data_IF_148804765837
#
_entry.id   IF_148804765837
#
_cell.length_a   1.000
_cell.length_b   1.000
_cell.length_c   1.000
_cell.angle_alpha   90.00
_cell.angle_beta   90.00
_cell.angle_gamma   90.00
#
_symmetry.space_group_name_H-M   'P 1'
#
loop_
_entity.id
_entity.type
_entity.pdbx_description
1 polymer ?
#
# COMPACT_ATOMS: atom_id res chain seq x y z
N UNK A 1 2.83 23.23 4.55
CA UNK A 1 1.02 22.99 4.77
C UNK A 1 1.48 22.77 5.92
N UNK A 2 0.33 22.24 6.60
CA UNK A 2 0.20 21.73 8.26
C UNK A 2 0.22 20.14 8.33
N UNK A 3 -0.41 19.65 7.60
CA UNK A 3 -0.25 17.95 7.22
C UNK A 3 0.44 17.59 6.67
N UNK A 4 1.38 18.46 5.08
CA UNK A 4 1.61 17.43 4.29
C UNK A 4 3.05 17.21 5.07
N UNK A 5 3.47 15.72 5.07
CA UNK A 5 5.22 15.42 5.38
C UNK A 5 6.22 15.49 3.96
N UNK A 6 7.20 15.67 4.80
CA UNK A 6 8.34 16.19 3.55
C UNK A 6 8.12 14.81 2.46
N UNK A 7 8.60 15.33 1.44
CA UNK A 7 8.50 14.08 0.38
C UNK A 7 9.30 13.01 0.85
N UNK A 8 10.76 13.26 1.53
CA UNK A 8 11.85 12.58 1.06
C UNK A 8 11.73 11.53 2.34
N UNK A 9 10.75 11.74 3.52
CA UNK A 9 10.61 11.18 4.69
C UNK A 9 9.87 9.63 4.13
N UNK A 10 10.54 8.93 5.26
CA UNK A 10 9.80 7.33 5.10
C UNK A 10 8.21 7.09 4.52
N UNK A 11 8.03 6.41 4.09
CA UNK A 11 6.36 6.14 3.98
C UNK A 11 5.49 7.18 3.85
N UNK A 12 5.83 8.80 3.19
CA UNK A 12 5.22 9.63 2.33
C UNK A 12 4.92 8.93 1.21
N UNK A 13 3.97 9.74 0.43
CA UNK A 13 3.51 9.23 -1.00
C UNK A 13 4.62 8.61 -1.82
N UNK A 14 5.63 9.85 -1.89
CA UNK A 14 6.26 9.88 -2.38
C UNK A 14 7.49 9.25 -2.27
N UNK A 15 7.90 8.36 -1.22
CA UNK A 15 8.42 7.02 -0.76
C UNK A 15 7.78 6.23 -1.57
N UNK A 16 6.80 5.92 -1.88
CA UNK A 16 6.09 4.70 -2.12
C UNK A 16 6.30 4.57 -3.44
N UNK A 17 5.75 5.95 -4.12
CA UNK A 17 5.38 6.22 -5.45
C UNK A 17 7.56 5.29 -6.40
N UNK A 18 8.21 5.52 -5.34
CA UNK A 18 9.77 4.93 -5.69
C UNK A 18 10.13 3.99 -5.11
N UNK A 19 9.33 3.23 -4.33
CA UNK A 19 9.93 2.08 -3.59
C UNK A 19 9.30 1.13 -4.90
N UNK A 20 10.43 0.05 -5.13
CA UNK A 20 10.25 -1.00 -5.96
C UNK A 20 9.77 -2.54 -4.58
N UNK A 21 9.01 -3.16 -5.53
CA UNK A 21 8.51 -4.14 -5.10
C UNK A 21 9.30 -5.05 -4.17
N UNK A 22 10.68 -5.25 -4.63
CA UNK A 22 11.93 -6.10 -3.61
C UNK A 22 12.00 -5.34 -2.63
N UNK A 23 12.39 -3.48 -2.87
CA UNK A 23 12.21 -3.17 -1.52
C UNK A 23 11.34 -3.00 -0.24
N UNK A 24 9.76 -3.28 -1.07
CA UNK A 24 9.03 -3.04 -0.44
C UNK A 24 8.66 -4.36 0.63
N UNK A 25 9.33 -5.72 -0.28
CA UNK A 25 9.52 -7.42 0.80
C UNK A 25 10.02 -7.02 1.97
N UNK A 26 11.37 -6.75 1.55
CA UNK A 26 12.07 -6.64 2.32
C UNK A 26 12.26 -5.42 3.51
N UNK A 27 11.79 -4.28 3.29
CA UNK A 27 11.45 -3.47 4.38
C UNK A 27 10.67 -3.52 5.51
N UNK A 28 11.39 -3.16 6.86
CA UNK A 28 10.46 -3.10 7.70
C UNK A 28 9.49 -2.38 8.27
N UNK A 29 8.18 -2.79 7.75
CA UNK A 29 7.09 -1.91 7.55
C UNK A 29 6.59 -1.75 9.29
N UNK A 30 6.11 -0.60 9.53
CA UNK A 30 5.40 -0.07 10.96
C UNK A 30 4.42 -1.66 11.32
N UNK A 31 4.55 -1.62 12.60
CA UNK A 31 3.34 -2.50 13.00
C UNK A 31 1.94 -1.68 13.13
N UNK A 32 0.88 -1.84 12.49
CA UNK A 32 -0.30 -1.40 12.14
C UNK A 32 -0.61 -1.89 13.36
N UNK A 33 -1.73 -1.18 14.90
CA UNK A 33 -2.49 -1.94 15.57
C UNK A 33 -3.88 -2.29 15.18
N UNK A 34 -4.64 -2.91 15.79
CA UNK A 34 -5.93 -3.49 15.55
C UNK A 34 -6.49 -2.56 15.31
N UNK A 35 -7.71 -2.37 14.36
CA UNK A 35 -8.78 -1.66 14.46
C UNK A 35 -9.44 -1.88 15.95
N UNK A 36 -10.12 -0.43 16.03
CA UNK A 36 -10.73 -0.20 17.66
C UNK A 36 -9.78 -0.19 18.32
N UNK A 37 -8.61 -0.26 17.91
CA UNK A 37 -7.42 0.15 19.19
C UNK A 37 -6.83 1.40 19.84
N UNK A 38 -7.62 2.38 19.45
CA UNK A 38 -7.93 4.07 19.77
C UNK A 38 -8.66 3.92 20.70
N UNK A 39 -8.59 4.67 22.07
CA UNK A 39 -9.31 4.64 23.01
C UNK A 39 -9.71 5.75 23.47
N UNK A 40 -8.58 7.18 22.86
CA UNK A 40 -9.01 8.42 22.94
C UNK A 40 -8.13 9.57 21.73
N UNK A 41 -8.74 10.46 21.38
CA UNK A 41 -7.85 11.16 20.31
C UNK A 41 -8.81 13.10 20.79
N UNK A 42 -7.11 13.57 21.00
CA UNK A 42 -7.49 15.26 21.22
C UNK A 42 -6.68 15.80 20.41
N UNK A 43 -6.85 17.16 20.14
CA UNK A 43 -6.43 18.22 19.42
C UNK A 43 -5.14 18.92 20.55
N UNK A 44 -3.89 19.27 20.82
CA UNK A 44 -3.38 20.01 21.33
C UNK A 44 -2.45 21.26 20.72
N UNK A 45 -2.36 22.02 22.02
CA UNK A 45 -2.09 23.61 21.17
C UNK A 45 -0.60 23.02 20.61
N UNK A 46 0.40 21.88 21.38
CA UNK A 46 1.97 22.15 21.39
C UNK A 46 2.02 21.91 19.99
N UNK A 47 3.34 22.30 19.81
CA UNK A 47 4.54 21.51 18.63
C UNK A 47 5.25 20.89 18.99
N UNK A 48 4.96 19.46 18.39
CA UNK A 48 6.06 18.30 19.03
C UNK A 48 7.08 18.81 18.14
N UNK A 49 8.14 18.46 18.21
CA UNK A 49 10.02 18.85 17.73
C UNK A 49 10.67 17.29 17.75
N UNK A 50 10.18 16.07 18.59
CA UNK A 50 10.68 14.76 18.79
C UNK A 50 10.48 14.24 17.35
N UNK A 51 11.57 13.40 16.89
CA UNK A 51 11.65 12.52 16.17
C UNK A 51 9.85 11.65 16.06
N UNK A 52 10.01 11.27 17.00
CA UNK A 52 8.71 10.35 17.48
C UNK A 52 7.50 10.91 17.54
N UNK A 53 6.88 12.05 16.98
CA UNK A 53 6.14 12.64 16.96
C UNK A 53 5.68 13.24 15.09
N UNK A 54 6.71 12.92 14.89
CA UNK A 54 6.79 13.83 13.43
C UNK A 54 7.25 12.92 12.02
N UNK A 55 8.33 11.95 12.54
CA UNK A 55 8.47 10.70 11.99
C UNK A 55 7.81 9.24 11.70
N UNK A 56 8.00 8.33 11.19
CA UNK A 56 7.55 7.22 11.45
C UNK A 56 8.99 6.09 11.26
N UNK A 57 9.34 5.16 12.02
CA UNK A 57 10.41 4.61 12.16
C UNK A 57 10.18 2.97 11.72
N UNK A 58 11.11 2.32 11.32
CA UNK A 58 11.06 1.05 10.48
C UNK A 58 10.52 0.36 12.07
N UNK A 59 9.44 -0.94 11.79
CA UNK A 59 8.75 -1.35 12.85
C UNK A 59 8.23 -0.69 13.53
N UNK A 60 8.33 0.45 13.73
CA UNK A 60 7.34 1.34 14.62
C UNK A 60 5.98 0.77 14.58
N UNK A 61 5.59 0.77 16.02
CA UNK A 61 3.84 0.68 16.82
C UNK A 61 3.10 1.90 16.64
N UNK A 62 2.04 1.56 15.18
CA UNK A 62 1.17 2.72 14.56
C UNK A 62 -0.59 2.48 15.20
N UNK A 63 -1.36 4.14 15.49
CA UNK A 63 -2.35 3.12 15.52
C UNK A 63 -3.25 3.24 13.86
N UNK A 64 -4.28 2.17 14.35
CA UNK A 64 -4.94 2.09 13.04
C UNK A 64 -5.31 3.43 12.60
N UNK A 65 -5.25 3.86 11.08
CA UNK A 65 -6.38 4.89 10.35
C UNK A 65 -7.56 4.98 10.31
N UNK A 66 -8.07 3.91 10.66
CA UNK A 66 -10.01 4.19 10.52
C UNK A 66 -10.19 4.11 12.03
N UNK A 67 -9.78 4.80 13.20
CA UNK A 67 -9.65 5.14 14.24
C UNK A 67 -9.67 6.44 14.90
N UNK A 68 -8.68 6.98 13.50
CA UNK A 68 -8.36 8.39 13.35
C UNK A 68 -8.97 9.21 12.42
N UNK A 69 -9.93 8.87 11.65
CA UNK A 69 -10.84 9.54 10.55
C UNK A 69 -11.29 10.23 11.48
N UNK A 70 -12.16 10.62 11.83
CA UNK A 70 -13.10 10.99 12.92
C UNK A 70 -12.16 12.33 13.33
N UNK A 71 -10.98 12.24 14.03
CA UNK A 71 -9.86 13.37 14.42
C UNK A 71 -9.06 13.80 12.97
N UNK A 72 -9.28 12.77 12.06
CA UNK A 72 -8.10 13.60 10.89
C UNK A 72 -9.44 14.31 10.04
N UNK A 73 -10.61 14.79 9.94
CA UNK A 73 -11.49 15.36 9.59
C UNK A 73 -11.20 17.03 9.81
N UNK A 74 -11.30 17.20 11.40
CA UNK A 74 -11.39 18.21 12.37
C UNK A 74 -9.71 19.03 12.15
N UNK A 75 -8.51 18.83 11.72
CA UNK A 75 -7.42 18.82 11.73
C UNK A 75 -7.20 20.23 11.51
N UNK A 76 -8.44 20.57 9.79
CA UNK A 76 -8.03 22.22 9.09
C UNK A 76 -9.01 23.07 10.61
N UNK A 77 -9.68 23.07 11.11
CA UNK A 77 -10.90 23.95 12.04
C UNK A 77 -10.11 23.70 13.23
N UNK A 78 -9.11 22.57 13.59
CA UNK A 78 -8.29 22.45 14.91
C UNK A 78 -6.85 23.68 15.24
N UNK A 79 -6.50 23.53 13.57
CA UNK A 79 -4.86 24.18 13.13
C UNK A 79 -5.59 25.34 13.43
N UNK A 80 -6.62 26.30 12.80
CA UNK A 80 -7.00 27.50 12.52
C UNK A 80 -7.21 28.32 13.84
N UNK A 81 -7.91 27.14 14.99
CA UNK A 81 -7.93 27.51 16.44
C UNK A 81 -6.77 27.45 17.10
N UNK A 82 -5.52 26.88 16.65
CA UNK A 82 -4.43 27.07 16.76
C UNK A 82 -3.90 25.85 17.78
N UNK A 83 -4.49 24.64 17.15
CA UNK A 83 -3.94 23.88 17.17
C UNK A 83 -2.71 23.27 16.32
N UNK A 84 -1.41 22.46 16.99
CA UNK A 84 -0.48 21.80 16.40
C UNK A 84 -0.42 20.26 16.37
N UNK A 85 -0.60 19.53 17.19
CA UNK A 85 -0.43 18.53 17.27
C UNK A 85 -1.97 17.63 17.70
N UNK A 86 -1.88 16.33 18.30
CA UNK A 86 -2.95 15.15 18.38
C UNK A 86 -2.26 14.78 19.45
N UNK A 87 -3.12 14.00 20.68
CA UNK A 87 -2.71 13.40 21.43
C UNK A 87 -3.72 12.16 21.10
N UNK A 88 -2.82 11.06 20.82
CA UNK A 88 -3.40 9.68 20.61
C UNK A 88 -3.31 8.61 21.72
N UNK A 89 -4.58 7.99 22.12
CA UNK A 89 -4.19 6.84 23.12
C UNK A 89 -4.85 5.75 22.29
N UNK A 90 -3.98 4.57 22.80
CA UNK A 90 -4.11 3.48 21.91
C UNK A 90 -3.11 2.18 22.84
N UNK A 91 -3.95 1.39 22.50
CA UNK A 91 -3.74 -0.44 22.87
C UNK A 91 -2.99 -1.18 21.75
N UNK A 92 -1.96 -1.45 22.46
CA UNK A 92 -1.42 -2.88 21.48
C UNK A 92 -0.69 -4.24 22.51
N UNK A 93 -0.48 -5.09 22.07
CA UNK A 93 -0.36 -6.11 22.95
C UNK A 93 -0.88 -6.04 23.96
N UNK A 94 -2.05 -5.36 24.84
CA UNK A 94 -2.43 -5.52 25.93
C UNK A 94 -1.89 -4.17 26.73
N UNK A 95 -1.10 -3.31 26.44
CA UNK A 95 -0.11 -1.97 26.64
C UNK A 95 -0.50 -1.01 26.00
N UNK A 96 -1.26 -0.20 26.76
CA UNK A 96 -1.64 1.35 26.74
C UNK A 96 -0.65 2.18 26.20
N UNK A 97 -0.67 2.55 24.82
CA UNK A 97 0.45 4.45 24.59
C UNK A 97 -0.50 5.50 24.85
N UNK A 98 0.47 6.36 24.70
CA UNK A 98 -0.07 7.36 24.43
C UNK A 98 0.77 8.61 23.91
N UNK A 99 0.58 9.11 22.95
CA UNK A 99 1.51 9.88 21.69
C UNK A 99 1.26 10.88 21.95
N UNK A 100 1.82 11.79 21.39
CA UNK A 100 1.46 13.01 20.66
C UNK A 100 2.12 13.10 19.38
N UNK A 101 1.36 12.87 18.28
CA UNK A 101 1.80 13.14 16.96
C UNK A 101 1.30 14.95 16.36
N UNK A 102 2.50 14.98 15.74
CA UNK A 102 2.51 16.13 14.63
C UNK A 102 1.21 16.05 13.46
N UNK A 103 0.62 16.82 13.16
CA UNK A 103 -0.88 16.46 12.16
C UNK A 103 0.31 15.83 10.80
N UNK A 104 1.33 16.36 10.57
CA UNK A 104 1.76 15.34 9.45
C UNK A 104 2.28 13.72 9.61
N UNK A 105 2.41 13.52 10.90
CA UNK A 105 2.60 12.34 11.05
C UNK A 105 1.61 11.59 10.91
N UNK A 106 0.34 12.19 11.47
CA UNK A 106 -0.93 11.56 11.39
C UNK A 106 -1.42 11.08 9.91
N UNK A 107 -0.74 12.27 8.42
CA UNK A 107 -1.08 11.68 7.09
C UNK A 107 -0.08 10.49 6.68
N UNK A 108 1.38 10.66 7.35
CA UNK A 108 2.14 9.33 7.22
C UNK A 108 1.30 8.17 7.56
N UNK A 109 0.63 8.02 8.78
CA UNK A 109 0.20 7.00 9.62
C UNK A 109 -1.20 6.41 8.28
N UNK A 110 -1.78 7.80 7.77
CA UNK A 110 -2.75 7.28 6.76
C UNK A 110 -2.60 6.48 5.26
N UNK A 111 -1.09 6.97 5.30
CA UNK A 111 -0.41 6.66 3.64
C UNK A 111 -0.01 5.15 4.12
N UNK A 112 0.85 4.66 5.51
CA UNK A 112 0.80 3.39 5.86
C UNK A 112 -0.22 2.52 5.79
N UNK A 113 -1.55 2.93 6.67
CA UNK A 113 -2.57 1.86 6.47
C UNK A 113 -3.26 1.87 4.75
N UNK A 114 -3.27 3.09 3.88
CA UNK A 114 -3.25 2.46 2.74
C UNK A 114 -2.53 1.47 1.77
N UNK A 115 -1.34 1.66 1.98
CA UNK A 115 -0.77 0.42 1.04
C UNK A 115 0.15 -0.86 1.78
N UNK A 116 -0.63 -0.66 3.14
CA UNK A 116 -0.26 -1.93 4.35
C UNK A 116 -0.93 -3.27 2.92
N UNK A 117 -2.02 -3.14 2.84
CA UNK A 117 -2.60 -4.52 1.87
C UNK A 117 -1.79 -4.75 0.68
N UNK A 118 -1.40 -3.90 -0.11
CA UNK A 118 -0.40 -3.91 -1.05
C UNK A 118 0.75 -4.43 -0.87
N UNK A 119 1.65 -4.06 0.14
CA UNK A 119 3.02 -4.66 0.71
C UNK A 119 2.77 -5.93 1.18
N UNK A 120 1.68 -6.57 1.82
CA UNK A 120 1.53 -7.84 2.21
C UNK A 120 1.25 -8.50 1.42
N UNK A 121 0.75 -8.18 0.11
CA UNK A 121 0.33 -9.01 -0.98
C UNK A 121 1.52 -8.60 -1.59
N UNK A 122 2.50 -7.80 -2.09
CA UNK A 122 3.91 -8.28 -2.63
C UNK A 122 4.85 -9.28 -2.03
N UNK A 123 4.26 -9.25 -0.81
CA UNK A 123 5.42 -10.24 0.03
C UNK A 123 4.99 -11.35 -0.45
N UNK A 124 3.73 -12.06 0.30
CA UNK A 124 3.27 -13.15 -0.65
C UNK A 124 3.52 -13.87 -1.75
N UNK A 125 3.15 -12.77 -2.59
CA UNK A 125 3.77 -12.96 -4.42
C UNK A 125 4.57 -13.11 -4.26
N UNK A 126 5.87 -12.53 -3.81
CA UNK A 126 7.98 -12.76 -4.43
C UNK A 126 8.20 -13.86 -3.23
N UNK A 127 7.46 -14.62 -2.13
CA UNK A 127 7.92 -15.49 -1.52
C UNK A 127 7.08 -16.80 -2.59
N UNK A 128 5.76 -16.90 -3.15
CA UNK A 128 4.90 -17.73 -3.96
C UNK A 128 5.80 -18.14 -5.11
N UNK A 129 6.31 -16.69 -5.72
CA UNK A 129 6.77 -17.04 -6.99
C UNK A 129 8.46 -17.99 -6.97
N UNK A 130 9.26 -17.00 -5.91
CA UNK A 130 10.45 -17.70 -5.64
C UNK A 130 10.59 -19.50 -5.07
N UNK A 131 9.52 -19.58 -4.39
CA UNK A 131 9.57 -21.47 -4.12
C UNK A 131 8.46 -22.22 -4.65
N UNK A 132 8.18 -21.86 -5.51
CA UNK A 132 7.00 -22.38 -6.50
C UNK A 132 7.77 -23.07 -7.72
N UNK A 133 7.19 -23.59 -8.40
CA UNK A 133 7.64 -24.73 -9.75
C UNK A 133 8.23 -23.25 -10.70
N UNK A 134 7.63 -22.62 -10.60
CA UNK A 134 7.24 -21.44 -12.12
C UNK A 134 8.67 -20.45 -11.86
N UNK A 135 9.36 -20.94 -13.22
CA UNK A 135 10.65 -20.29 -13.56
C UNK A 135 9.90 -18.82 -14.33
N UNK A 136 9.73 -18.17 -14.36
CA UNK A 136 9.70 -16.70 -14.72
C UNK A 136 10.51 -16.00 -15.61
N UNK A 137 12.10 -16.19 -14.98
CA UNK A 137 12.79 -15.30 -16.17
C UNK A 137 13.11 -14.14 -15.57
N UNK A 138 13.10 -13.46 -16.60
CA UNK A 138 13.41 -12.27 -17.05
C UNK A 138 12.31 -11.31 -16.48
N UNK A 139 11.02 -11.88 -16.47
CA UNK A 139 9.73 -11.34 -15.77
C UNK A 139 9.99 -11.22 -14.48
N UNK A 140 10.61 -12.45 -13.47
CA UNK A 140 10.70 -12.06 -12.35
C UNK A 140 11.43 -11.04 -11.96
N UNK A 141 12.35 -10.61 -12.80
CA UNK A 141 13.20 -9.43 -12.42
C UNK A 141 12.57 -8.11 -12.79
N UNK A 142 11.65 -7.78 -13.92
CA UNK A 142 11.03 -6.95 -14.53
C UNK A 142 9.84 -6.55 -13.19
N UNK A 143 9.20 -8.15 -12.05
CA UNK A 143 8.32 -7.80 -11.28
C UNK A 143 8.87 -7.16 -10.36
N UNK A 144 9.79 -8.09 -10.03
CA UNK A 144 10.91 -7.26 -8.60
C UNK A 144 11.06 -5.95 -8.51
N UNK A 145 11.86 -5.28 -9.71
CA UNK A 145 11.93 -3.95 -9.94
C UNK A 145 11.15 -2.78 -10.14
N UNK A 146 9.44 -3.24 -10.57
CA UNK A 146 8.11 -2.58 -10.75
C UNK A 146 8.27 -1.92 -9.59
N UNK A 147 7.39 -0.66 -9.46
CA UNK A 147 7.34 0.30 -8.84
C UNK A 147 5.93 -0.61 -7.94
N UNK A 148 5.76 -0.12 -6.52
CA UNK A 148 4.55 -0.60 -5.95
C UNK A 148 3.01 -0.22 -6.21
N UNK A 149 3.05 1.28 -7.20
CA UNK A 149 2.57 1.70 -7.47
C UNK A 149 2.29 1.17 -8.76
N UNK A 150 3.14 0.27 -9.64
CA UNK A 150 2.83 -0.22 -10.72
C UNK A 150 1.75 -0.62 -11.45
N UNK A 151 0.67 -0.34 -12.41
CA UNK A 151 -0.26 -1.08 -13.35
C UNK A 151 0.07 -2.28 -13.23
N UNK A 152 -1.02 -3.09 -13.98
CA UNK A 152 -0.36 -4.31 -14.98
C UNK A 152 -0.77 -2.91 -16.66
N UNK A 153 -0.33 -3.72 -17.37
CA UNK A 153 -0.11 -2.88 -19.05
C UNK A 153 -0.03 -3.91 -19.84
N UNK A 154 -0.92 -3.50 -20.97
CA UNK A 154 -0.68 -4.73 -22.50
C UNK A 154 -2.03 -5.61 -22.52
N UNK A 155 -3.29 -5.05 -21.24
CA UNK A 155 -4.44 -5.25 -22.11
C UNK A 155 -5.43 -3.92 -22.22
N UNK A 156 -6.33 -4.31 -22.65
CA UNK A 156 -7.25 -3.18 -23.41
C UNK A 156 -8.36 -2.45 -22.24
N UNK A 157 -8.60 -3.97 -21.48
CA UNK A 157 -9.66 -3.43 -20.21
C UNK A 157 -9.09 -3.56 -19.00
N UNK A 158 -7.81 -2.98 -18.75
CA UNK A 158 -6.97 -3.36 -17.06
C UNK A 158 -6.53 -2.16 -17.30
N UNK A 159 -6.71 -1.42 -16.12
CA UNK A 159 -6.25 -0.11 -15.27
C UNK A 159 -5.79 -0.36 -13.97
N UNK A 160 -5.39 -1.76 -13.21
CA UNK A 160 -5.61 -2.25 -12.20
C UNK A 160 -4.15 -2.18 -11.86
N UNK A 161 -3.98 -2.25 -10.26
CA UNK A 161 -2.47 -2.02 -9.75
C UNK A 161 -2.17 -3.53 -9.50
N UNK A 162 -0.97 -3.49 -9.85
CA UNK A 162 -0.08 -5.45 -9.75
C UNK A 162 -0.05 -5.98 -8.68
N UNK A 163 -0.62 -5.28 -7.19
CA UNK A 163 -0.86 -6.13 -6.68
C UNK A 163 -1.94 -7.00 -6.36
N UNK A 164 -2.76 -6.53 -7.35
CA UNK A 164 -3.84 -7.16 -7.48
C UNK A 164 -3.82 -8.76 -7.69
N UNK A 165 -2.71 -8.87 -8.24
CA UNK A 165 -2.45 -10.57 -8.72
C UNK A 165 -2.13 -11.27 -7.79
N UNK A 166 -2.05 -10.77 -6.46
CA UNK A 166 -1.99 -11.54 -5.03
C UNK A 166 -3.59 -12.08 -4.95
N UNK A 167 -5.21 -11.67 -5.63
CA UNK A 167 -5.83 -12.82 -5.35
C UNK A 167 -5.85 -14.20 -6.40
N UNK A 168 -4.69 -14.70 -6.90
CA UNK A 168 -4.63 -15.49 -7.51
C UNK A 168 -3.70 -16.56 -6.68
N UNK A 169 -3.46 -16.04 -5.54
CA UNK A 169 -1.84 -17.15 -4.47
C UNK A 169 -2.92 -17.84 -3.45
N UNK A 170 -4.41 -17.47 -3.66
CA UNK A 170 -5.41 -18.26 -2.46
C UNK A 170 -6.74 -18.17 -3.01
N UNK A 171 -7.79 -18.92 -2.25
CA UNK A 171 -8.99 -19.06 -2.22
C UNK A 171 -10.04 -18.08 -1.96
N UNK A 172 -9.27 -16.36 -2.44
CA UNK A 172 -10.24 -15.25 -2.61
C UNK A 172 -10.96 -15.54 -3.99
N UNK A 173 -12.37 -14.00 -3.88
CA UNK A 173 -13.26 -14.08 -5.08
C UNK A 173 -12.25 -13.60 -5.95
N UNK A 174 -11.90 -14.11 -7.13
CA UNK A 174 -10.88 -13.29 -8.65
C UNK A 174 -12.01 -12.22 -8.63
N UNK A 175 -10.90 -10.59 -8.50
CA UNK A 175 -11.23 -9.34 -8.79
C UNK A 175 -11.98 -9.40 -10.57
N UNK A 176 -12.57 -8.65 -10.70
CA UNK A 176 -13.42 -8.49 -11.81
C UNK A 176 -12.08 -8.55 -13.38
N UNK A 177 -11.53 -7.32 -12.61
CA UNK A 177 -10.39 -6.78 -13.83
C UNK A 177 -9.26 -7.69 -13.60
N UNK A 178 -8.90 -8.70 -13.10
CA UNK A 178 -7.72 -9.61 -12.94
C UNK A 178 -8.28 -10.84 -13.87
N UNK A 179 -9.94 -11.24 -13.60
CA UNK A 179 -10.40 -12.22 -14.73
C UNK A 179 -10.56 -11.89 -15.94
N UNK A 180 -11.04 -10.11 -16.18
CA UNK A 180 -11.06 -9.57 -17.76
C UNK A 180 -9.80 -9.90 -17.97
N UNK A 181 -8.57 -9.86 -17.36
CA UNK A 181 -6.49 -9.30 -18.40
C UNK A 181 -6.68 -11.26 -18.82
N UNK A 182 -7.43 -12.22 -17.58
CA UNK A 182 -7.03 -13.41 -17.89
C UNK A 182 -7.88 -13.65 -19.51
N UNK A 183 -9.41 -13.35 -19.70
CA UNK A 183 -9.98 -13.32 -20.92
C UNK A 183 -9.34 -13.16 -22.24
N UNK A 184 -8.71 -11.60 -21.91
CA UNK A 184 -8.45 -10.73 -22.67
C UNK A 184 -7.10 -11.96 -23.43
N UNK A 185 -6.00 -12.15 -22.63
CA UNK A 185 -4.90 -12.88 -22.37
C UNK A 185 -5.51 -14.45 -23.64
N UNK A 186 -6.29 -15.03 -23.11
CA UNK A 186 -6.65 -16.12 -23.27
C UNK A 186 -7.51 -15.87 -24.90
N UNK A 187 -7.88 -14.91 -25.10
CA UNK A 187 -8.22 -14.63 -26.87
C UNK A 187 -7.34 -14.15 -27.58
N UNK A 188 -6.32 -13.37 -27.34
CA UNK A 188 -5.14 -12.88 -27.84
C UNK A 188 -4.36 -14.69 -28.32
N UNK A 189 -4.21 -14.94 -27.36
CA UNK A 189 -3.61 -16.33 -27.20
C UNK A 189 -4.33 -17.37 -28.44
N UNK A 190 -5.34 -17.45 -28.58
CA UNK A 190 -6.22 -18.22 -29.00
C UNK A 190 -6.33 -17.99 -30.94
N UNK A 191 -6.41 -16.58 -30.68
CA UNK A 191 -6.06 -15.88 -32.07
C UNK A 191 -4.85 -16.09 -32.69
N UNK A 192 -3.65 -15.69 -31.90
CA UNK A 192 -2.72 -16.71 -32.20
C UNK A 192 -2.11 -17.72 -33.39
N UNK A 193 -2.79 -18.57 -32.14
CA UNK A 193 -2.87 -20.13 -32.02
C UNK A 193 -3.29 -20.29 -33.42
N UNK A 194 -5.00 -19.47 -34.06
CA UNK A 194 -5.99 -19.26 -35.27
C UNK A 194 -5.09 -18.88 -36.35
N UNK A 195 -4.51 -17.87 -36.02
CA UNK A 195 -3.44 -17.07 -37.06
C UNK A 195 -2.42 -18.29 -37.92
N UNK A 196 -1.71 -19.04 -36.99
CA UNK A 196 -0.80 -20.18 -37.67
C UNK A 196 -1.26 -21.60 -38.05
N UNK A 197 -2.73 -21.69 -37.96
CA UNK A 197 -3.98 -22.66 -38.94
C UNK A 197 -4.96 -22.07 -40.00
N UNK A 198 -4.64 -20.98 -40.32
CA UNK A 198 -5.05 -20.22 -41.77
C UNK A 198 -4.14 -20.48 -42.63
N UNK A 199 -4.12 -22.13 -43.55
CA UNK A 199 -3.67 -21.68 -44.48
C UNK A 199 -5.29 -20.40 -45.42
N UNK A 200 -4.48 -19.53 -45.80
CA UNK A 200 -4.76 -18.50 -46.84
C UNK A 200 -4.97 -19.20 -48.21
N UNK A 201 -6.72 -19.42 -48.07
CA UNK A 201 -7.03 -19.76 -49.45
C UNK A 201 -6.40 -18.79 -50.63
N UNK A 202 -5.80 -19.47 -51.72
CA UNK A 202 -5.14 -19.02 -52.64
C UNK A 202 -5.93 -19.70 -53.51
N UNK A 203 -6.54 -18.04 -53.97
CA UNK A 203 -7.68 -17.51 -55.62
C UNK A 203 -9.08 -18.32 -54.99
#
# INVERSE_FOLDING_TARGET
>A
SYMSPLPHLAFSSSFFNNLTIAQAAEYLYPIIAAVGSVSSARFLPEVPFSAAATVIIPGEVIPNYSDLKTLTIGIEEAYTAGSRSAEVKFRYNGIEKCMVYHFSKLELIRTCSNYEPAIITYRHLLTHIQLGPFNLGSAFDTFRNSSVTSKIQGFCVSDFQLDKLGCLLGESWLEEDVFNALLEFSYFHNAEQISNTILLPTS
#
